data_IF_646221576792
#
_entry.id   IF_646221576792
#
_cell.length_a   1.000
_cell.length_b   1.000
_cell.length_c   1.000
_cell.angle_alpha   90.00
_cell.angle_beta   90.00
_cell.angle_gamma   90.00
#
_symmetry.space_group_name_H-M   'P 1'
#
loop_
_entity.id
_entity.type
_entity.pdbx_description
1 polymer ?
#
# COMPACT_ATOMS: atom_id res chain seq x y z
N UNK A 1 12.79 -12.34 -0.43
CA UNK A 1 12.39 -11.68 -1.67
C UNK A 1 13.21 -12.45 -2.25
N UNK A 2 12.92 -13.44 -3.57
CA UNK A 2 13.88 -13.62 -4.71
C UNK A 2 14.08 -12.03 -5.26
N UNK A 3 15.36 -12.33 -5.42
CA UNK A 3 15.64 -11.09 -6.61
C UNK A 3 15.21 -11.04 -7.14
N UNK A 4 14.34 -10.14 -8.30
CA UNK A 4 13.70 -9.93 -8.92
C UNK A 4 14.71 -9.50 -10.32
N UNK A 5 15.82 -10.47 -10.65
CA UNK A 5 17.00 -10.27 -11.25
C UNK A 5 15.85 -9.65 -12.94
N UNK A 6 16.02 -8.13 -13.04
CA UNK A 6 15.11 -7.99 -14.43
C UNK A 6 15.79 -8.60 -15.54
N UNK A 7 14.62 -8.83 -16.17
CA UNK A 7 14.88 -10.01 -17.23
C UNK A 7 15.34 -9.27 -18.74
N UNK A 8 15.01 -8.17 -18.73
CA UNK A 8 14.78 -6.68 -19.49
C UNK A 8 15.15 -5.53 -19.20
N UNK A 9 15.37 -4.89 -20.29
CA UNK A 9 15.70 -3.40 -20.13
C UNK A 9 14.40 -3.05 -19.43
N UNK A 10 13.11 -3.08 -19.80
CA UNK A 10 12.27 -2.51 -19.30
C UNK A 10 11.74 -2.81 -17.36
N UNK A 11 12.42 -4.18 -17.36
CA UNK A 11 11.91 -4.19 -16.01
C UNK A 11 13.52 -3.52 -14.90
N UNK A 12 14.70 -2.91 -15.62
CA UNK A 12 15.59 -2.64 -15.48
C UNK A 12 15.52 -0.82 -15.24
N UNK A 13 14.77 -0.31 -16.10
CA UNK A 13 14.17 0.66 -15.97
C UNK A 13 12.90 1.11 -15.21
N UNK A 14 11.58 0.25 -14.33
CA UNK A 14 11.01 -0.27 -13.56
C UNK A 14 11.86 -0.38 -12.15
N UNK A 15 12.82 -0.88 -12.00
CA UNK A 15 13.72 -0.81 -10.58
C UNK A 15 14.79 -0.37 -10.43
N UNK A 16 15.07 0.44 -11.39
CA UNK A 16 16.57 1.23 -10.99
C UNK A 16 16.09 2.60 -11.79
N UNK A 17 14.57 2.86 -12.52
CA UNK A 17 14.00 4.25 -12.71
C UNK A 17 13.86 5.29 -11.48
N UNK A 18 13.68 4.57 -10.41
CA UNK A 18 13.77 5.28 -9.20
C UNK A 18 14.61 6.15 -9.22
N UNK A 19 15.66 5.81 -8.52
CA UNK A 19 17.00 6.44 -8.71
C UNK A 19 16.54 7.79 -9.61
N UNK A 20 16.29 7.67 -10.65
CA UNK A 20 16.46 8.86 -11.48
C UNK A 20 14.98 9.71 -11.82
N UNK A 21 14.53 9.58 -10.89
CA UNK A 21 13.35 10.49 -10.47
C UNK A 21 13.47 11.82 -10.12
N UNK A 22 15.02 12.12 -9.49
CA UNK A 22 15.38 13.40 -9.21
C UNK A 22 15.66 14.13 -10.27
N UNK A 23 16.36 13.56 -11.73
CA UNK A 23 16.31 14.24 -13.00
C UNK A 23 14.73 14.29 -13.55
N UNK A 24 13.91 13.80 -13.22
CA UNK A 24 12.90 14.30 -13.85
C UNK A 24 12.07 15.79 -13.43
N UNK A 25 12.00 16.01 -14.18
CA UNK A 25 10.67 17.98 -14.61
C UNK A 25 10.35 17.36 -13.63
N UNK A 26 9.18 18.24 -12.85
CA UNK A 26 8.09 18.21 -11.88
C UNK A 26 6.95 17.75 -12.55
N UNK A 27 6.71 18.43 -13.78
CA UNK A 27 5.87 17.82 -14.78
C UNK A 27 5.91 16.37 -15.35
N UNK A 28 6.91 16.13 -15.17
CA UNK A 28 6.82 14.39 -16.01
C UNK A 28 6.93 13.31 -14.52
N UNK A 29 7.54 13.98 -13.28
CA UNK A 29 6.83 13.08 -12.38
C UNK A 29 5.67 13.01 -11.64
N UNK A 30 4.99 14.00 -12.22
CA UNK A 30 3.58 14.07 -11.95
C UNK A 30 2.73 12.81 -12.82
N UNK A 31 2.81 13.16 -14.50
CA UNK A 31 2.21 11.94 -15.38
C UNK A 31 2.86 10.53 -15.17
N UNK A 32 4.02 10.38 -14.19
CA UNK A 32 4.49 8.85 -14.04
C UNK A 32 3.85 8.27 -12.94
N UNK A 33 2.99 9.26 -11.79
CA UNK A 33 2.82 9.07 -10.71
C UNK A 33 1.18 8.94 -11.02
N UNK A 34 0.78 9.95 -11.73
CA UNK A 34 -0.80 9.54 -12.48
C UNK A 34 -0.83 7.98 -13.45
N UNK A 35 -0.16 7.72 -14.00
CA UNK A 35 0.37 6.92 -15.26
C UNK A 35 0.55 5.12 -14.14
N UNK A 36 1.37 5.25 -13.37
CA UNK A 36 1.21 4.45 -12.12
C UNK A 36 0.06 4.20 -11.40
N UNK A 37 -0.52 5.11 -10.55
CA UNK A 37 -1.72 5.16 -10.13
C UNK A 37 -2.96 4.38 -10.81
N UNK A 38 -3.02 5.32 -12.12
CA UNK A 38 -4.16 4.06 -13.27
C UNK A 38 -3.33 2.77 -13.75
N UNK A 39 -2.04 2.40 -13.35
CA UNK A 39 -1.95 1.09 -14.14
C UNK A 39 -2.49 0.11 -12.42
N UNK A 40 -2.17 0.74 -11.14
CA UNK A 40 -2.77 0.19 -10.45
C UNK A 40 -4.62 -0.24 -10.43
N UNK A 41 -5.34 0.82 -10.92
CA UNK A 41 -6.32 1.29 -10.61
C UNK A 41 -6.87 0.03 -12.04
N UNK A 42 -6.55 -0.06 -12.84
CA UNK A 42 -7.11 -1.03 -13.96
C UNK A 42 -6.62 -2.47 -13.63
N UNK A 43 -5.17 -2.60 -12.97
CA UNK A 43 -5.33 -3.87 -12.74
C UNK A 43 -5.99 -4.70 -11.34
N UNK A 44 -6.66 -3.41 -10.49
CA UNK A 44 -8.31 -3.73 -9.22
C UNK A 44 -8.83 -3.64 -10.22
N UNK A 45 -9.39 -3.37 -11.93
CA UNK A 45 -10.80 -3.57 -12.14
C UNK A 45 -11.05 -4.50 -13.01
N UNK A 46 -9.79 -5.26 -13.48
CA UNK A 46 -9.32 -6.33 -14.65
C UNK A 46 -9.15 -7.39 -14.26
N UNK A 47 -8.64 -7.81 -13.02
CA UNK A 47 -7.97 -9.13 -12.55
C UNK A 47 -8.93 -9.18 -10.56
N UNK A 48 -8.71 -10.78 -10.73
CA UNK A 48 -9.07 -10.84 -9.54
C UNK A 48 -8.01 -10.55 -8.16
N UNK A 49 -7.30 -9.22 -8.30
CA UNK A 49 -6.92 -8.65 -6.97
C UNK A 49 -7.89 -9.28 -5.78
N UNK A 50 -7.35 -9.49 -4.57
CA UNK A 50 -7.49 -9.58 -3.59
C UNK A 50 -6.59 -8.34 -2.21
N UNK A 51 -5.98 -7.93 -2.47
CA UNK A 51 -4.83 -6.95 -1.50
C UNK A 51 -4.21 -6.48 -2.79
N UNK A 52 -3.95 -4.83 -2.33
CA UNK A 52 -2.48 -3.88 -2.73
C UNK A 52 -1.90 -4.01 -1.39
N UNK A 53 -0.44 -4.39 -2.00
CA UNK A 53 0.24 -4.22 -0.46
C UNK A 53 0.90 -3.09 -0.61
N UNK A 54 1.31 -2.57 0.36
CA UNK A 54 2.17 -1.42 0.94
C UNK A 54 2.20 -0.20 -0.74
N UNK A 55 0.78 0.44 -0.60
CA UNK A 55 0.42 0.83 -1.06
C UNK A 55 1.09 2.77 -1.47
N UNK A 56 1.53 3.17 -2.19
CA UNK A 56 2.37 4.28 -1.84
C UNK A 56 4.40 4.17 -1.21
N UNK A 57 4.61 3.04 -1.01
CA UNK A 57 6.38 2.72 -0.77
C UNK A 57 6.98 2.81 -2.18
N UNK A 58 8.14 3.64 -1.99
CA UNK A 58 9.17 4.15 -3.38
C UNK A 58 8.29 4.48 -4.16
N UNK A 59 7.16 4.53 -4.66
CA UNK A 59 6.14 5.02 -5.68
C UNK A 59 5.16 6.24 -5.06
N UNK A 60 4.94 7.23 -5.68
CA UNK A 60 3.92 8.09 -4.97
C UNK A 60 2.72 7.76 -5.86
N UNK A 61 1.96 7.80 -5.17
CA UNK A 61 0.31 7.32 -5.80
C UNK A 61 -0.79 7.99 -5.48
N UNK A 62 -1.67 8.51 -6.18
CA UNK A 62 -2.96 8.86 -5.48
C UNK A 62 -3.75 7.86 -4.84
N UNK A 63 -3.66 8.06 -3.54
CA UNK A 63 -3.99 6.91 -2.46
C UNK A 63 -5.76 6.88 -2.65
N UNK A 64 -6.18 8.12 -2.45
CA UNK A 64 -7.83 8.33 -2.78
C UNK A 64 -8.45 8.01 -3.83
N UNK A 65 -7.83 8.04 -5.16
CA UNK A 65 -8.59 7.50 -6.40
C UNK A 65 -8.22 5.72 -6.22
N UNK A 66 -6.85 5.73 -5.73
CA UNK A 66 -6.98 3.73 -5.77
C UNK A 66 -7.55 3.50 -4.56
N UNK A 67 -7.96 3.99 -3.62
CA UNK A 67 -8.75 3.35 -2.61
C UNK A 67 -10.06 3.54 -3.17
N UNK A 68 -10.73 4.84 -3.35
CA UNK A 68 -12.22 4.26 -3.66
C UNK A 68 -12.43 3.19 -5.21
N UNK A 69 -11.27 2.84 -5.84
CA UNK A 69 -11.68 1.80 -6.77
C UNK A 69 -11.12 0.30 -6.05
N UNK A 70 -10.61 0.03 -5.41
CA UNK A 70 -10.39 -1.00 -4.36
C UNK A 70 -11.42 -1.01 -3.81
N UNK A 71 -12.37 0.00 -2.90
CA UNK A 71 -13.71 0.03 -2.23
C UNK A 71 -14.45 -0.63 -2.95
N UNK A 72 -14.55 -0.15 -4.27
CA UNK A 72 -15.60 -0.63 -5.41
C UNK A 72 -15.99 -2.22 -5.46
N UNK A 73 -14.56 -2.99 -5.82
CA UNK A 73 -14.54 -4.38 -5.80
C UNK A 73 -14.24 -4.78 -4.90
N UNK A 74 -13.93 -4.64 -3.73
CA UNK A 74 -13.85 -5.29 -2.92
C UNK A 74 -12.49 -5.94 -2.24
N UNK A 75 -11.50 -5.17 -2.82
CA UNK A 75 -9.60 -4.95 -3.24
C UNK A 75 -9.17 -4.35 -1.53
N UNK A 76 -9.04 -4.80 -0.72
CA UNK A 76 -8.23 -4.79 0.40
C UNK A 76 -6.63 -4.11 0.10
N UNK A 77 -6.98 -3.00 0.77
CA UNK A 77 -5.56 -2.22 0.98
C UNK A 77 -4.53 -2.64 2.25
N UNK A 78 -2.89 -2.87 2.21
CA UNK A 78 -2.18 -3.38 3.50
C UNK A 78 -1.52 -2.30 3.88
N UNK A 79 -1.88 -2.31 5.48
CA UNK A 79 -1.25 -1.77 6.16
C UNK A 79 0.14 -2.57 6.80
N UNK A 80 1.16 -2.26 6.11
CA UNK A 80 2.20 -2.89 6.44
C UNK A 80 3.06 -2.13 7.44
N UNK A 81 3.30 -3.43 8.12
CA UNK A 81 4.23 -2.62 9.52
C UNK A 81 5.45 -2.81 9.44
N UNK A 82 6.27 -2.83 8.70
CA UNK A 82 7.60 -3.00 8.22
C UNK A 82 8.10 -1.48 7.24
N UNK A 83 7.09 -1.05 6.26
CA UNK A 83 7.09 -0.05 5.76
C UNK A 83 6.48 1.03 6.16
N UNK A 84 5.62 1.18 7.67
CA UNK A 84 4.38 2.05 7.78
C UNK A 84 4.77 3.26 7.90
N UNK A 85 6.54 4.09 8.01
CA UNK A 85 6.41 5.32 8.06
C UNK A 85 6.65 5.95 7.20
N UNK A 86 6.85 5.05 5.69
CA UNK A 86 6.25 5.65 3.98
C UNK A 86 5.00 5.60 3.97
N UNK A 87 4.41 4.71 4.40
CA UNK A 87 3.08 4.66 3.66
C UNK A 87 1.94 5.11 4.38
N UNK A 88 2.04 5.80 5.71
CA UNK A 88 0.82 6.09 6.82
C UNK A 88 0.62 7.47 6.58
N UNK A 89 0.96 8.10 5.40
CA UNK A 89 0.15 9.07 4.73
C UNK A 89 -0.41 8.83 3.88
N UNK A 90 -0.85 7.94 3.06
CA UNK A 90 -1.38 7.44 1.83
C UNK A 90 -2.60 6.73 2.68
N UNK A 91 -2.04 5.84 3.86
CA UNK A 91 -3.03 4.76 4.42
C UNK A 91 -4.15 6.04 5.23
N UNK A 92 -3.86 7.17 5.47
CA UNK A 92 -4.53 8.15 6.32
C UNK A 92 -5.45 9.16 5.25
N UNK A 93 -4.89 9.09 3.66
CA UNK A 93 -5.80 9.18 2.80
C UNK A 93 -6.95 8.23 2.42
N UNK A 94 -6.48 7.49 2.51
CA UNK A 94 -7.52 6.68 1.39
C UNK A 94 -7.99 6.01 2.34
N UNK A 95 -8.20 6.20 4.16
CA UNK A 95 -9.34 5.71 4.76
C UNK A 95 -10.17 6.86 5.10
N UNK A 96 -9.51 8.12 5.06
CA UNK A 96 -10.45 9.67 4.87
C UNK A 96 -11.77 9.79 3.72
N UNK A 97 -11.09 9.02 2.71
CA UNK A 97 -11.84 9.40 1.25
C UNK A 97 -12.55 8.67 0.71
N UNK A 98 -12.60 7.37 1.33
CA UNK A 98 -13.28 6.06 1.13
C UNK A 98 -13.42 5.03 2.31
N UNK A 99 -14.33 3.68 1.73
CA UNK A 99 -14.74 3.09 2.60
C UNK A 99 -13.89 1.75 2.32
N UNK A 100 -12.25 1.76 1.68
CA UNK A 100 -11.98 1.01 1.53
C UNK A 100 -11.71 -0.42 2.73
N UNK A 101 -11.35 -1.39 2.97
CA UNK A 101 -10.85 -2.59 3.98
C UNK A 101 -9.35 -2.60 3.98
N UNK A 102 -9.02 -3.01 5.28
CA UNK A 102 -7.66 -2.79 4.80
C UNK A 102 -7.37 -4.56 6.00
N UNK A 103 -5.97 -4.80 5.88
CA UNK A 103 -5.62 -5.73 6.18
C UNK A 103 -4.17 -5.43 6.82
N UNK A 104 -3.60 -5.45 8.21
CA UNK A 104 -2.23 -5.45 8.49
C UNK A 104 -1.47 -6.46 8.47
N UNK A 105 -0.05 -5.99 8.10
CA UNK A 105 0.44 -7.62 7.84
C UNK A 105 2.05 -7.22 8.70
N UNK A 106 2.55 -7.93 9.18
CA UNK A 106 3.81 -7.80 9.42
C UNK A 106 4.86 -7.67 8.64
N UNK A 107 5.22 -8.33 7.57
CA UNK A 107 5.94 -8.12 5.92
C UNK A 107 6.88 -8.71 6.93
N UNK A 108 6.99 -9.87 7.81
CA UNK A 108 8.14 -10.32 8.27
C UNK A 108 9.32 -11.06 7.49
N UNK A 109 10.00 -10.33 7.58
CA UNK A 109 11.57 -11.35 7.19
C UNK A 109 12.18 -11.99 7.58
N UNK A 110 11.97 -12.31 8.91
CA UNK A 110 12.72 -13.31 9.79
C UNK A 110 11.14 -13.80 10.50
N UNK A 111 12.12 -15.39 11.50
CA UNK A 111 10.30 -15.84 12.32
C UNK A 111 9.97 -15.13 13.39
N UNK A 112 10.73 -14.18 13.95
CA UNK A 112 10.34 -13.56 15.38
C UNK A 112 9.88 -12.33 14.98
N UNK A 113 9.51 -11.92 14.01
CA UNK A 113 9.00 -10.92 12.55
C UNK A 113 7.45 -11.20 12.97
N UNK A 114 6.95 -12.70 12.21
CA UNK A 114 5.78 -12.99 12.48
C UNK A 114 4.69 -12.67 13.79
N UNK A 115 3.71 -12.27 13.34
CA UNK A 115 2.49 -11.66 13.99
C UNK A 115 3.00 -10.23 14.73
N UNK A 116 4.05 -9.57 14.42
CA UNK A 116 4.24 -8.22 14.98
C UNK A 116 3.00 -6.82 14.01
N UNK A 117 2.09 -6.99 14.65
CA UNK A 117 0.72 -5.67 14.41
C UNK A 117 0.94 -4.73 15.27
N UNK A 118 1.52 -4.68 16.39
CA UNK A 118 1.22 -3.72 16.87
C UNK A 118 1.25 -2.54 16.56
N UNK A 119 2.76 -2.08 15.46
CA UNK A 119 2.54 -0.86 15.02
C UNK A 119 1.40 -0.24 13.98
N UNK A 120 1.10 -1.59 13.62
CA UNK A 120 -0.24 -1.02 12.71
C UNK A 120 -1.78 -0.74 13.24
N UNK A 121 -1.78 -1.92 13.99
CA UNK A 121 -2.89 -1.43 15.07
C UNK A 121 -2.67 -0.12 16.16
N UNK A 122 -1.08 0.07 16.11
CA UNK A 122 -1.29 1.73 16.64
C UNK A 122 -1.89 3.19 15.68
N UNK A 123 -1.35 2.64 14.52
CA UNK A 123 -1.99 3.19 13.32
C UNK A 123 -3.33 3.68 13.31
N UNK A 124 -3.88 2.33 13.16
CA UNK A 124 -5.35 2.79 13.06
C UNK A 124 -6.02 3.33 14.28
N UNK A 125 -5.62 3.30 15.34
CA UNK A 125 -6.53 3.55 16.29
C UNK A 125 -5.60 5.01 16.37
N UNK A 126 -4.81 6.01 16.24
CA UNK A 126 -4.40 6.88 15.83
C UNK A 126 -5.06 7.71 14.66
N UNK A 127 -4.93 7.02 14.19
CA UNK A 127 -5.69 7.81 12.50
C UNK A 127 -7.29 7.99 12.54
N UNK A 128 -8.03 6.99 13.88
CA UNK A 128 -9.24 6.91 14.36
C UNK A 128 -9.84 6.05 13.08
N UNK A 129 -9.04 5.37 12.65
CA UNK A 129 -9.78 4.46 11.48
C UNK A 129 -10.70 3.22 12.15
N UNK A 130 -12.20 3.30 11.71
CA UNK A 130 -13.02 2.18 12.14
C UNK A 130 -12.22 0.84 12.44
N UNK A 131 -12.65 -0.07 13.33
CA UNK A 131 -11.65 -1.31 13.82
C UNK A 131 -12.44 -2.28 12.48
N UNK A 132 -13.65 -1.99 12.72
CA UNK A 132 -14.82 -3.17 11.84
C UNK A 132 -14.14 -2.63 10.29
N UNK A 133 -12.85 -1.79 9.38
CA UNK A 133 -12.56 -2.07 8.30
C UNK A 133 -11.30 -3.03 8.22
N UNK A 134 -10.55 -3.18 9.13
CA UNK A 134 -9.48 -4.47 9.44
C UNK A 134 -9.86 -5.71 9.88
N UNK A 135 -10.08 -6.28 8.74
CA UNK A 135 -10.82 -7.42 8.48
C UNK A 135 -9.93 -8.61 8.92
N UNK A 136 -8.71 -8.60 9.48
CA UNK A 136 -7.22 -9.41 9.67
C UNK A 136 -6.83 -9.58 11.16
N UNK A 137 -7.70 -8.57 11.85
CA UNK A 137 -7.22 -8.69 13.58
C UNK A 137 -8.65 -8.72 14.50
N UNK A 138 -8.28 -9.72 14.94
CA UNK A 138 -9.33 -9.92 16.55
C UNK A 138 -8.85 -8.92 17.58
N UNK A 139 -9.88 -7.77 17.50
CA UNK A 139 -9.52 -6.49 18.69
C UNK A 139 -10.12 -7.36 20.19
N UNK A 140 -10.35 -7.63 20.18
CA UNK A 140 -11.00 -8.54 21.39
C UNK A 140 -9.70 -9.19 22.10
N UNK A 141 -9.04 -9.72 21.58
CA UNK A 141 -8.17 -10.56 22.15
C UNK A 141 -6.64 -9.47 22.72
N UNK A 142 -6.50 -8.19 22.40
CA UNK A 142 -5.82 -6.69 23.25
C UNK A 142 -6.30 -6.60 24.14
N UNK A 143 -7.03 -6.52 24.85
CA UNK A 143 -7.47 -6.52 26.53
C UNK A 143 -7.25 -7.38 27.52
N UNK A 144 -6.00 -8.16 27.08
CA UNK A 144 -5.58 -8.87 28.48
C UNK A 144 -4.39 -8.74 28.13
#
# INVERSE_FOLDING_TARGET
>A
HPQVIPKGLEDWYAYYGLRWLSLLSRRQRHKLFDAYTQALINCVERHPVKIIVHPGYRLPIDSAALAAACAKKGVRLEINCRHLDAIARDISKAARTSQVEFVISSDAHHPREIGRFQRGCSLVDSLGIDRARIINVDWQEKTR
#
